data_IF_471948272447
#
_entry.id   IF_471948272447
#
_cell.length_a   1.000
_cell.length_b   1.000
_cell.length_c   1.000
_cell.angle_alpha   90.00
_cell.angle_beta   90.00
_cell.angle_gamma   90.00
#
_symmetry.space_group_name_H-M   'P 1'
#
loop_
_entity.id
_entity.type
_entity.pdbx_description
1 polymer ?
#
# COMPACT_ATOMS: atom_id res chain seq x y z
N UNK A 1 -4.17 4.76 18.46
CA UNK A 1 -5.22 4.03 17.58
C UNK A 1 -5.84 3.98 17.46
N UNK A 2 -6.90 4.37 16.44
CA UNK A 2 -8.70 4.16 16.81
C UNK A 2 -8.98 3.26 17.25
N UNK A 3 -9.77 2.93 18.20
CA UNK A 3 -10.65 1.86 18.57
C UNK A 3 -11.25 0.94 17.87
N UNK A 4 -12.10 1.87 16.46
CA UNK A 4 -12.91 1.45 15.65
C UNK A 4 -11.39 1.05 14.71
N UNK A 5 -10.54 1.13 14.54
CA UNK A 5 -9.60 0.44 13.48
C UNK A 5 -9.19 -0.92 14.23
N UNK A 6 -9.16 -1.08 15.24
CA UNK A 6 -9.25 -2.35 15.87
C UNK A 6 -10.13 -3.61 15.60
N UNK A 7 -11.36 -2.71 16.20
CA UNK A 7 -12.60 -3.22 16.25
C UNK A 7 -13.22 -3.74 14.58
N UNK A 8 -12.55 -3.12 13.72
CA UNK A 8 -12.96 -3.21 12.32
C UNK A 8 -12.23 -4.87 11.72
N UNK A 9 -10.67 -4.89 12.05
CA UNK A 9 -9.78 -5.38 11.84
C UNK A 9 -10.21 -6.93 12.66
N UNK A 10 -10.75 -6.89 13.95
CA UNK A 10 -10.91 -8.15 14.55
C UNK A 10 -12.43 -8.09 14.13
N UNK A 11 -13.45 -7.54 13.31
CA UNK A 11 -14.66 -8.18 12.86
C UNK A 11 -15.83 -8.35 14.45
N UNK A 12 -15.29 -6.94 15.36
CA UNK A 12 -15.40 -6.81 16.78
C UNK A 12 -16.57 -5.61 17.02
N UNK A 13 -17.63 -5.39 15.92
CA UNK A 13 -18.72 -4.63 16.09
C UNK A 13 -18.07 -3.38 15.72
N UNK A 14 -17.34 -2.76 15.19
CA UNK A 14 -17.20 -1.16 15.24
C UNK A 14 -18.41 -0.16 15.51
N UNK A 15 -18.25 0.78 16.19
CA UNK A 15 -19.15 1.97 16.19
C UNK A 15 -19.09 3.08 15.03
N UNK A 16 -18.10 2.84 14.07
CA UNK A 16 -17.74 3.13 12.68
C UNK A 16 -16.89 2.66 11.77
N UNK A 17 -17.52 2.46 10.65
CA UNK A 17 -16.17 2.09 9.62
C UNK A 17 -15.12 3.13 9.93
N UNK A 18 -13.51 2.71 9.56
CA UNK A 18 -13.03 3.72 9.66
C UNK A 18 -12.62 4.08 8.68
N UNK A 19 -12.43 5.41 8.26
CA UNK A 19 -12.31 6.18 6.81
C UNK A 19 -11.00 6.84 6.54
N UNK A 20 -10.42 7.02 5.78
CA UNK A 20 -9.01 7.67 5.72
C UNK A 20 -8.88 8.58 4.01
N UNK A 21 -8.70 9.86 4.74
CA UNK A 21 -8.11 10.24 2.96
C UNK A 21 -6.32 10.48 2.71
N UNK A 22 -5.83 10.30 2.05
CA UNK A 22 -4.65 10.56 1.96
C UNK A 22 -4.30 11.82 0.45
N UNK A 23 -3.54 12.71 0.87
CA UNK A 23 -3.41 13.98 -0.04
C UNK A 23 -1.67 13.82 -0.33
N UNK A 24 -1.55 13.77 -1.77
CA UNK A 24 -0.16 13.44 -2.12
C UNK A 24 0.52 14.81 -1.90
N UNK A 25 1.58 15.32 -1.59
CA UNK A 25 2.79 16.98 -1.45
C UNK A 25 2.25 17.72 -2.62
N UNK A 26 2.02 17.06 -4.03
CA UNK A 26 1.57 17.89 -5.24
C UNK A 26 0.59 18.27 -5.01
N UNK A 27 -0.84 17.84 -4.23
CA UNK A 27 -1.62 18.44 -4.11
C UNK A 27 -2.33 19.62 -2.94
N UNK A 28 -1.66 19.41 -2.14
CA UNK A 28 -0.32 20.07 -1.28
C UNK A 28 -0.15 21.52 -1.44
N UNK A 29 0.78 21.48 -2.55
CA UNK A 29 1.46 22.32 -2.96
C UNK A 29 0.68 23.26 -4.19
N UNK A 30 -0.34 22.72 -4.69
CA UNK A 30 -1.24 22.96 -6.20
C UNK A 30 -2.08 23.87 -5.35
N UNK A 31 -2.51 22.86 -4.00
CA UNK A 31 -4.36 23.86 -3.84
C UNK A 31 -4.13 24.74 -2.32
N UNK A 32 -2.88 24.41 -1.67
CA UNK A 32 -2.67 25.41 -0.47
C UNK A 32 -3.50 25.31 0.75
N UNK A 33 -4.13 26.75 0.49
CA UNK A 33 -5.11 27.25 1.88
C UNK A 33 -6.31 26.66 1.37
N UNK A 34 -6.76 26.53 0.22
CA UNK A 34 -7.90 26.01 -0.30
C UNK A 34 -8.01 24.83 -0.06
N UNK A 35 -6.96 24.03 0.28
CA UNK A 35 -6.72 22.67 0.60
C UNK A 35 -6.93 22.51 2.40
N UNK A 36 -6.25 23.07 2.76
CA UNK A 36 -6.27 23.61 4.20
C UNK A 36 -7.79 23.70 4.25
N UNK A 37 -8.72 24.42 3.92
CA UNK A 37 -10.12 24.79 4.07
C UNK A 37 -10.95 23.97 3.73
N UNK A 38 -10.50 22.76 3.02
CA UNK A 38 -11.54 21.60 3.01
C UNK A 38 -11.11 20.40 3.92
N UNK A 39 -9.83 20.48 4.43
CA UNK A 39 -9.79 19.83 5.43
C UNK A 39 -10.03 19.75 6.64
N UNK A 40 -10.12 21.05 7.11
CA UNK A 40 -10.71 21.71 8.02
C UNK A 40 -12.36 21.26 8.25
N UNK A 41 -13.01 21.11 7.37
CA UNK A 41 -14.12 21.01 7.07
C UNK A 41 -14.41 19.39 8.19
N UNK A 42 -13.49 19.01 8.07
CA UNK A 42 -13.88 17.28 8.23
C UNK A 42 -12.84 16.75 9.40
N UNK A 43 -12.84 17.33 10.76
CA UNK A 43 -12.13 16.96 11.61
C UNK A 43 -12.10 15.39 11.84
N UNK A 44 -13.18 14.78 12.11
CA UNK A 44 -13.55 13.43 12.10
C UNK A 44 -12.96 12.13 11.11
N UNK A 45 -11.84 13.13 9.93
CA UNK A 45 -11.13 12.49 8.91
C UNK A 45 -9.52 12.51 9.00
N UNK A 46 -9.26 13.81 9.28
CA UNK A 46 -8.18 14.33 9.74
C UNK A 46 -7.72 14.36 10.89
N UNK A 47 -8.03 14.39 11.91
CA UNK A 47 -8.03 14.47 13.38
C UNK A 47 -6.99 15.89 13.38
N UNK A 48 -5.99 15.89 14.46
CA UNK A 48 -5.53 17.03 14.47
C UNK A 48 -4.53 18.01 13.29
N UNK A 49 -4.55 17.25 12.24
CA UNK A 49 -4.26 17.89 11.32
C UNK A 49 -5.57 18.66 10.70
N UNK A 50 -6.82 18.46 10.93
CA UNK A 50 -7.59 19.75 10.12
C UNK A 50 -7.40 20.98 11.00
N UNK A 51 -6.53 21.21 12.05
CA UNK A 51 -6.81 21.86 12.62
C UNK A 51 -5.27 22.97 12.79
N UNK A 52 -3.99 22.07 11.90
CA UNK A 52 -2.61 22.90 11.68
C UNK A 52 -2.82 23.39 10.44
N UNK A 53 -1.79 24.34 10.53
CA UNK A 53 -1.16 25.08 8.89
C UNK A 53 -0.55 23.51 8.14
N UNK A 54 -0.58 23.46 6.94
CA UNK A 54 0.35 22.52 6.45
C UNK A 54 1.95 23.43 6.08
N UNK A 55 2.62 22.25 6.13
CA UNK A 55 4.35 22.53 5.70
C UNK A 55 4.67 22.37 4.24
N UNK A 56 4.08 23.28 3.42
CA UNK A 56 4.44 22.28 2.23
C UNK A 56 5.76 21.96 1.45
N UNK A 57 6.73 22.39 2.25
CA UNK A 57 7.81 22.43 2.04
C UNK A 57 8.22 20.97 2.57
N UNK A 58 7.45 20.19 3.46
CA UNK A 58 7.97 18.55 3.95
C UNK A 58 7.30 17.22 2.92
N UNK A 59 8.66 16.75 2.44
CA UNK A 59 8.10 15.61 1.75
C UNK A 59 8.85 14.75 1.25
N UNK A 60 8.69 13.14 1.68
CA UNK A 60 9.57 11.99 1.37
C UNK A 60 11.00 12.43 0.30
N UNK A 61 12.00 12.26 0.71
CA UNK A 61 12.96 12.02 -0.18
C UNK A 61 12.67 12.29 -1.72
N UNK A 62 11.95 10.61 -1.89
CA UNK A 62 11.97 10.10 -3.26
C UNK A 62 10.62 11.28 -3.58
N UNK A 63 10.38 12.44 -3.56
CA UNK A 63 9.09 13.03 -3.54
C UNK A 63 10.05 14.19 -4.12
N UNK A 64 10.86 14.78 -4.25
CA UNK A 64 11.81 15.43 -4.28
C UNK A 64 12.51 15.15 -5.81
N UNK A 65 12.16 16.36 -6.94
CA UNK A 65 12.73 16.70 -8.17
C UNK A 65 14.43 16.04 -8.24
N UNK A 66 14.67 14.99 -9.25
CA UNK A 66 16.22 14.87 -9.75
C UNK A 66 16.44 13.79 -8.98
N UNK A 67 17.58 13.02 -9.09
CA UNK A 67 18.41 12.00 -8.67
C UNK A 67 18.35 11.37 -7.55
N UNK A 68 17.95 10.25 -6.69
CA UNK A 68 18.56 9.75 -5.53
C UNK A 68 18.92 8.47 -5.39
N UNK A 69 20.59 8.07 -4.65
CA UNK A 69 20.85 6.66 -4.86
C UNK A 69 20.37 6.40 -3.34
N UNK A 70 19.89 5.20 -3.57
CA UNK A 70 19.43 4.38 -1.74
C UNK A 70 20.53 3.35 -1.40
N UNK A 71 20.39 3.06 -0.24
CA UNK A 71 21.28 2.45 -0.02
C UNK A 71 21.59 0.57 -0.65
N UNK A 72 20.99 0.25 -1.37
CA UNK A 72 21.27 -0.56 -2.51
C UNK A 72 21.78 -0.61 -3.58
N UNK A 73 22.00 0.80 -4.08
CA UNK A 73 22.45 1.92 -5.05
C UNK A 73 21.66 1.33 -6.26
N UNK A 74 20.33 1.47 -6.09
CA UNK A 74 19.04 1.99 -6.77
C UNK A 74 19.17 3.07 -7.30
N UNK A 75 19.01 3.74 -8.43
CA UNK A 75 18.77 5.18 -8.62
C UNK A 75 17.19 5.76 -8.94
N UNK A 76 17.03 6.35 -7.80
CA UNK A 76 15.91 6.69 -8.30
C UNK A 76 15.55 8.05 -8.82
N UNK A 77 15.34 8.38 -10.01
CA UNK A 77 14.69 9.96 -10.75
C UNK A 77 13.41 10.02 -10.81
N UNK A 78 13.28 11.47 -10.16
CA UNK A 78 12.12 12.24 -10.13
C UNK A 78 11.94 13.02 -11.43
N UNK A 79 11.13 13.67 -11.79
CA UNK A 79 10.67 14.11 -13.01
C UNK A 79 9.36 15.48 -12.67
N UNK A 80 9.11 15.53 -11.29
CA UNK A 80 8.04 16.01 -10.87
C UNK A 80 7.35 15.88 -9.46
N UNK A 81 8.40 16.99 -8.91
CA UNK A 81 8.22 16.97 -7.73
C UNK A 81 6.51 17.01 -7.36
N UNK A 82 6.84 16.45 -5.92
CA UNK A 82 5.49 16.30 -5.11
C UNK A 82 4.60 14.86 -5.31
N UNK A 83 5.35 14.44 -6.48
CA UNK A 83 5.36 12.94 -7.11
C UNK A 83 6.74 12.29 -7.00
N UNK A 84 5.84 10.57 -6.63
CA UNK A 84 6.89 9.63 -6.10
C UNK A 84 8.13 9.77 -7.15
N UNK A 85 9.16 9.18 -7.00
CA UNK A 85 10.30 8.41 -7.83
C UNK A 85 10.34 7.48 -8.24
N UNK A 86 10.83 6.89 -9.79
CA UNK A 86 10.65 5.85 -9.95
C UNK A 86 12.41 5.28 -10.17
N UNK A 87 12.46 3.75 -10.31
CA UNK A 87 13.90 3.56 -10.08
C UNK A 87 14.17 3.13 -11.87
N UNK A 88 15.53 4.00 -12.01
CA UNK A 88 15.66 4.00 -13.57
C UNK A 88 17.46 3.29 -13.55
N UNK A 89 17.58 2.80 -12.37
CA UNK A 89 19.26 2.72 -12.54
C UNK A 89 19.10 1.21 -11.42
N UNK A 90 19.80 0.12 -12.37
CA UNK A 90 19.70 -1.35 -11.06
C UNK A 90 20.88 -1.86 -11.13
N UNK A 91 21.42 -2.03 -10.03
CA UNK A 91 22.58 -2.30 -9.48
C UNK A 91 22.75 -3.54 -10.01
N UNK A 92 22.11 -4.52 -10.34
CA UNK A 92 22.40 -5.93 -11.14
C UNK A 92 21.58 -6.65 -12.09
N UNK A 93 21.98 -5.52 -13.12
CA UNK A 93 21.62 -5.89 -14.17
C UNK A 93 21.59 -7.32 -15.09
N UNK A 94 22.94 -7.82 -14.75
CA UNK A 94 22.84 -9.03 -15.54
C UNK A 94 22.83 -10.33 -14.08
N UNK A 95 23.11 -11.47 -14.63
CA UNK A 95 22.91 -12.77 -13.93
C UNK A 95 24.18 -12.72 -13.10
N UNK A 96 25.04 -12.91 -13.51
CA UNK A 96 26.62 -12.31 -13.07
C UNK A 96 27.09 -11.40 -12.17
N UNK A 97 25.79 -10.39 -12.37
CA UNK A 97 25.80 -9.14 -11.34
C UNK A 97 25.58 -9.84 -9.88
N UNK A 98 24.70 -10.75 -9.78
CA UNK A 98 23.72 -11.25 -8.99
C UNK A 98 24.69 -12.15 -7.69
N UNK A 99 25.50 -12.57 -8.53
CA UNK A 99 26.93 -13.06 -7.57
C UNK A 99 27.75 -12.16 -6.64
N UNK A 100 27.88 -11.45 -7.15
CA UNK A 100 28.87 -10.01 -6.52
C UNK A 100 27.90 -9.40 -5.72
N UNK A 101 26.06 -9.38 -5.45
CA UNK A 101 25.52 -8.55 -4.55
C UNK A 101 25.34 -8.88 -3.31
N UNK A 102 25.90 -7.92 -2.65
CA UNK A 102 25.58 -7.85 -1.46
C UNK A 102 24.48 -6.59 -0.36
N UNK A 103 24.11 -7.03 0.45
CA UNK A 103 23.07 -6.63 1.25
C UNK A 103 23.68 -5.18 1.42
N UNK A 104 22.68 -3.91 1.76
CA UNK A 104 23.67 -3.26 2.70
C UNK A 104 23.65 -3.03 3.99
N UNK A 105 24.97 -2.83 4.63
CA UNK A 105 25.15 -2.20 5.84
C UNK A 105 24.02 -1.66 6.58
N UNK A 106 23.84 -0.38 5.88
CA UNK A 106 22.67 0.26 6.11
C UNK A 106 21.08 -0.44 6.55
N UNK A 107 20.80 0.02 7.72
CA UNK A 107 19.46 -0.27 7.91
C UNK A 107 18.91 0.88 7.57
N UNK A 108 17.89 0.67 6.42
CA UNK A 108 16.72 1.36 6.02
C UNK A 108 15.33 1.06 6.29
N UNK A 109 15.42 0.34 7.03
CA UNK A 109 14.06 -0.34 7.40
C UNK A 109 13.18 -1.49 6.04
N UNK A 110 11.86 -1.43 6.15
CA UNK A 110 11.44 -1.67 5.14
C UNK A 110 10.16 -0.46 4.66
N UNK A 111 10.88 -0.23 3.01
CA UNK A 111 10.22 0.80 2.62
C UNK A 111 8.96 0.29 1.47
N UNK A 112 8.08 0.78 0.75
CA UNK A 112 7.10 1.12 0.19
C UNK A 112 7.90 -0.11 -0.91
N UNK A 113 7.25 -1.63 -1.39
CA UNK A 113 8.69 -2.30 -2.16
C UNK A 113 9.27 -3.00 -1.70
N UNK A 114 9.71 -3.50 -0.11
CA UNK A 114 10.71 -4.12 0.27
C UNK A 114 10.86 -5.45 0.24
N UNK A 115 10.05 -6.36 -0.97
CA UNK A 115 10.45 -7.75 -1.46
C UNK A 115 10.29 -7.90 -3.30
N UNK A 116 9.08 -8.25 -3.61
CA UNK A 116 8.85 -8.07 -4.58
C UNK A 116 9.18 -6.92 -5.62
N UNK A 117 9.16 -5.85 -5.27
CA UNK A 117 9.36 -4.57 -5.97
C UNK A 117 10.88 -4.31 -5.64
N UNK A 118 11.79 -4.53 -4.67
CA UNK A 118 13.44 -4.86 -4.49
C UNK A 118 14.00 -5.35 -5.27
N UNK A 119 13.48 -6.64 -5.71
CA UNK A 119 13.94 -7.62 -6.77
C UNK A 119 13.97 -6.43 -8.18
N UNK A 120 12.42 -6.34 -8.31
CA UNK A 120 12.07 -5.52 -10.01
C UNK A 120 13.42 -3.84 -9.55
N UNK A 121 13.84 -3.57 -8.45
CA UNK A 121 14.35 -2.38 -8.59
C UNK A 121 15.90 -2.55 -8.52
N UNK A 122 16.24 -3.77 -8.24
CA UNK A 122 17.58 -4.19 -8.04
C UNK A 122 18.30 -5.03 -9.48
N UNK A 123 17.27 -5.77 -10.16
CA UNK A 123 17.31 -6.36 -11.25
C UNK A 123 16.67 -5.57 -12.66
N UNK A 124 15.85 -4.80 -12.55
CA UNK A 124 15.19 -4.49 -13.86
C UNK A 124 13.95 -5.14 -14.20
N UNK A 125 12.76 -4.80 -14.56
CA UNK A 125 11.56 -5.49 -14.07
C UNK A 125 11.37 -6.24 -15.54
N UNK A 126 12.25 -6.02 -16.63
CA UNK A 126 11.96 -6.87 -17.85
C UNK A 126 13.02 -8.09 -17.71
N UNK A 127 14.15 -8.00 -16.85
CA UNK A 127 15.01 -9.14 -16.52
C UNK A 127 14.65 -10.04 -15.65
N UNK A 128 14.07 -9.36 -14.43
CA UNK A 128 13.28 -10.18 -13.30
C UNK A 128 12.07 -10.85 -14.01
N UNK A 129 10.99 -10.53 -14.62
CA UNK A 129 10.18 -11.62 -15.28
C UNK A 129 10.97 -12.41 -16.67
N UNK A 130 12.25 -12.46 -17.05
CA UNK A 130 12.61 -13.52 -17.87
C UNK A 130 13.10 -14.51 -16.43
N UNK A 131 14.05 -13.80 -15.36
CA UNK A 131 14.25 -14.45 -14.51
C UNK A 131 12.93 -15.69 -13.52
N UNK A 132 11.92 -14.95 -13.67
CA UNK A 132 10.95 -16.09 -13.35
C UNK A 132 10.53 -17.20 -14.32
N UNK A 133 10.49 -16.14 -15.46
CA UNK A 133 10.18 -17.59 -16.30
C UNK A 133 11.13 -18.23 -16.68
N UNK A 134 12.32 -18.63 -16.69
CA UNK A 134 13.63 -19.47 -16.86
C UNK A 134 13.89 -20.26 -15.59
N UNK A 135 13.87 -19.52 -14.63
CA UNK A 135 13.64 -20.28 -13.05
C UNK A 135 15.62 -20.08 -13.14
N UNK A 136 16.34 -19.48 -13.47
CA UNK A 136 17.81 -19.74 -13.25
C UNK A 136 18.33 -19.63 -11.74
N UNK A 137 19.06 -20.04 -10.82
CA UNK A 137 19.55 -20.45 -9.68
C UNK A 137 19.57 -18.68 -9.11
N UNK A 138 20.07 -18.20 -9.89
CA UNK A 138 20.41 -16.66 -9.17
C UNK A 138 18.83 -16.30 -9.21
N UNK A 139 18.30 -16.20 -9.42
CA UNK A 139 16.89 -15.61 -9.25
C UNK A 139 16.60 -16.39 -7.53
N UNK A 140 16.60 -17.26 -7.08
CA UNK A 140 17.14 -17.45 -5.61
C UNK A 140 17.82 -16.71 -4.71
N UNK A 141 18.78 -16.88 -5.63
CA UNK A 141 20.15 -16.09 -4.55
C UNK A 141 19.64 -14.58 -4.23
N UNK A 142 19.46 -14.07 -5.41
CA UNK A 142 18.32 -12.80 -5.18
C UNK A 142 17.43 -12.74 -4.22
N UNK A 143 16.41 -13.19 -4.35
CA UNK A 143 15.33 -13.83 -3.04
C UNK A 143 15.81 -13.82 -2.02
N UNK A 144 17.16 -14.65 -2.14
CA UNK A 144 17.44 -14.90 -0.56
C UNK A 144 18.30 -13.44 0.40
N UNK A 145 18.79 -13.17 -0.96
CA UNK A 145 19.77 -11.73 -0.12
C UNK A 145 19.11 -10.71 0.21
N UNK A 146 18.12 -10.58 -0.58
CA UNK A 146 16.56 -9.69 -0.43
C UNK A 146 16.02 -10.14 1.34
N UNK A 147 15.43 -11.42 1.00
CA UNK A 147 14.50 -12.01 2.18
C UNK A 147 15.92 -11.84 3.70
N UNK A 148 16.85 -12.06 3.74
CA UNK A 148 17.58 -11.98 4.68
C UNK A 148 17.74 -10.51 5.11
N UNK A 149 18.35 -9.65 4.53
CA UNK A 149 17.93 -8.65 4.75
C UNK A 149 16.94 -8.04 5.42
N UNK A 150 15.59 -8.35 4.85
CA UNK A 150 14.24 -7.40 5.14
C UNK A 150 13.80 -8.47 6.38
N UNK A 151 14.73 -9.79 7.09
CA UNK A 151 14.28 -10.43 7.89
C UNK A 151 15.44 -9.45 9.60
N UNK A 152 16.64 -8.72 9.09
CA UNK A 152 17.24 -8.00 9.94
C UNK A 152 16.50 -6.61 10.37
N UNK A 153 15.85 -6.23 9.48
CA UNK A 153 15.07 -4.98 9.26
C UNK A 153 14.15 -5.21 10.57
N UNK A 154 13.43 -6.37 10.10
CA UNK A 154 12.41 -6.48 10.73
C UNK A 154 12.55 -6.76 12.42
N UNK A 155 14.06 -7.39 12.50
CA UNK A 155 13.79 -7.34 14.09
C UNK A 155 14.29 -6.27 14.70
N UNK A 156 15.06 -5.30 13.97
CA UNK A 156 15.29 -3.83 14.74
C UNK A 156 13.53 -3.09 14.27
N UNK A 157 12.68 -3.46 13.53
CA UNK A 157 11.36 -2.68 14.00
C UNK A 157 10.76 -3.34 14.78
N UNK A 158 10.78 -4.95 14.97
CA UNK A 158 10.28 -5.21 16.10
C UNK A 158 10.73 -4.87 17.86
N UNK A 159 12.02 -4.20 17.93
CA UNK A 159 12.93 -3.97 18.64
C UNK A 159 12.40 -2.34 19.37
N UNK A 160 12.18 -1.73 18.51
CA UNK A 160 11.96 -0.47 18.30
C UNK A 160 10.59 0.28 18.32
N UNK A 161 10.07 -0.66 17.69
CA UNK A 161 8.25 0.32 17.52
C UNK A 161 7.58 -1.17 18.32
N UNK A 162 6.62 -0.31 19.41
CA UNK A 162 5.32 -0.99 19.78
C UNK A 162 3.91 -1.04 19.27
N UNK A 163 3.65 -0.56 17.62
CA UNK A 163 2.64 -0.52 17.23
C UNK A 163 2.04 -1.74 17.18
N UNK A 164 0.89 -2.15 17.66
CA UNK A 164 -0.08 -3.74 17.56
C UNK A 164 -0.15 -4.34 16.15
N UNK A 165 -0.13 -3.19 14.75
CA UNK A 165 -0.43 -3.60 13.69
C UNK A 165 1.13 -2.95 13.07
N UNK A 166 1.87 -3.75 12.29
CA UNK A 166 2.74 -3.39 11.11
C UNK A 166 2.46 -3.30 9.88
N UNK A 167 2.89 -2.24 9.56
CA UNK A 167 2.31 -1.64 7.77
C UNK A 167 3.56 -2.23 6.94
N UNK A 168 3.33 -3.07 5.94
CA UNK A 168 4.12 -3.52 4.63
C UNK A 168 3.05 -3.05 3.46
N UNK A 169 3.77 -2.60 2.37
CA UNK A 169 3.79 -1.99 1.11
C UNK A 169 4.26 -2.92 0.14
N UNK A 170 4.24 -3.61 -0.59
CA UNK A 170 4.80 -4.15 -2.41
C UNK A 170 3.32 -4.33 -2.97
N UNK A 171 3.93 -3.46 -4.21
CA UNK A 171 3.06 -3.45 -5.28
C UNK A 171 3.32 -5.21 -6.57
N UNK A 172 2.46 -5.72 -6.23
CA UNK A 172 2.74 -7.21 -6.40
C UNK A 172 1.66 -7.46 -7.66
N UNK A 173 0.49 -6.55 -7.82
CA UNK A 173 -0.37 -6.80 -9.16
C UNK A 173 0.04 -5.67 -10.38
N UNK A 174 -0.29 -5.81 -11.51
CA UNK A 174 -0.38 -4.73 -12.48
C UNK A 174 -1.83 -4.48 -12.83
N UNK A 175 -2.30 -3.66 -14.05
CA UNK A 175 -3.55 -2.79 -13.91
C UNK A 175 -5.01 -3.93 -14.31
N UNK A 176 -4.29 -5.32 -15.01
CA UNK A 176 -5.30 -6.47 -15.50
C UNK A 176 -4.60 -7.47 -15.02
N UNK A 177 -3.70 -8.13 -14.35
CA UNK A 177 -3.02 -9.26 -13.87
C UNK A 177 -2.31 -9.14 -13.26
N UNK A 178 -1.41 -10.11 -12.39
CA UNK A 178 -0.35 -10.68 -11.82
C UNK A 178 1.02 -9.92 -12.79
N UNK A 179 1.74 -10.01 -12.33
CA UNK A 179 3.21 -10.05 -13.04
C UNK A 179 3.66 -11.13 -13.15
N UNK A 180 3.68 -12.34 -12.27
CA UNK A 180 4.27 -13.59 -12.58
C UNK A 180 3.06 -14.40 -12.19
N UNK A 181 2.76 -15.86 -12.91
CA UNK A 181 2.07 -16.61 -12.18
C UNK A 181 1.44 -16.59 -10.37
N UNK A 182 0.22 -16.47 -10.58
CA UNK A 182 0.18 -17.71 -9.08
C UNK A 182 1.17 -18.41 -9.08
N UNK A 183 1.10 -19.60 -9.21
CA UNK A 183 2.07 -20.64 -9.13
C UNK A 183 3.32 -20.14 -8.67
N UNK A 184 4.04 -19.51 -9.71
CA UNK A 184 5.39 -18.75 -9.30
C UNK A 184 5.73 -17.89 -8.47
N UNK A 185 4.62 -16.91 -8.14
CA UNK A 185 4.13 -16.49 -6.54
C UNK A 185 4.47 -17.37 -5.77
N UNK A 186 3.51 -17.91 -5.50
CA UNK A 186 3.44 -19.30 -4.35
C UNK A 186 5.01 -20.36 -4.13
N UNK A 187 5.71 -20.66 -5.21
CA UNK A 187 6.87 -21.15 -5.45
C UNK A 187 7.86 -20.24 -4.55
N UNK A 188 7.93 -18.91 -5.41
CA UNK A 188 9.07 -17.95 -4.70
C UNK A 188 9.01 -16.93 -3.57
N UNK A 189 7.60 -16.24 -3.77
CA UNK A 189 7.22 -15.16 -3.01
C UNK A 189 6.96 -15.68 -1.63
N UNK A 190 5.68 -16.38 -1.51
CA UNK A 190 5.30 -16.70 -0.86
C UNK A 190 5.40 -17.22 0.69
N UNK A 191 6.99 -17.90 0.24
CA UNK A 191 7.62 -18.53 1.56
C UNK A 191 8.20 -17.43 2.17
N UNK A 192 8.81 -16.12 1.45
CA UNK A 192 9.42 -14.87 2.00
C UNK A 192 8.23 -14.21 2.61
N UNK A 193 7.13 -14.19 2.24
CA UNK A 193 5.41 -13.21 3.44
C UNK A 193 5.51 -14.14 4.44
N UNK A 194 5.09 -15.43 4.35
CA UNK A 194 5.20 -16.31 5.44
C UNK A 194 6.23 -16.47 6.03
N UNK A 195 7.38 -16.06 6.16
CA UNK A 195 8.40 -16.20 7.22
C UNK A 195 8.45 -14.77 8.14
N UNK A 196 8.26 -13.47 7.11
CA UNK A 196 8.39 -12.19 7.90
C UNK A 196 7.27 -12.49 8.70
N UNK A 197 5.86 -12.46 7.74
CA UNK A 197 5.05 -12.32 8.79
C UNK A 197 4.39 -13.35 9.83
N UNK A 198 4.82 -14.41 9.92
CA UNK A 198 4.95 -15.70 11.07
C UNK A 198 5.98 -14.92 12.18
N UNK A 199 6.75 -14.14 11.94
CA UNK A 199 7.36 -13.52 12.66
C UNK A 199 7.04 -12.21 13.26
N UNK A 200 6.06 -11.58 12.56
CA UNK A 200 5.29 -10.51 13.29
C UNK A 200 3.72 -11.17 14.41
N UNK A 201 3.95 -12.19 13.88
CA UNK A 201 2.91 -12.79 14.87
C UNK A 201 3.07 -13.66 16.07
N UNK A 202 4.45 -14.17 16.06
CA UNK A 202 5.25 -14.36 17.42
C UNK A 202 5.43 -13.19 17.90
N UNK A 203 5.74 -12.13 17.74
CA UNK A 203 6.20 -11.13 18.70
C UNK A 203 4.79 -10.65 19.05
N UNK A 204 3.53 -10.79 18.91
CA UNK A 204 2.27 -10.40 19.55
C UNK A 204 1.75 -9.48 18.25
N UNK A 205 1.77 -9.33 16.98
CA UNK A 205 1.85 -7.99 15.94
C UNK A 205 1.31 -8.63 15.01
N UNK A 206 -0.26 -7.93 14.59
CA UNK A 206 -1.40 -8.14 13.32
C UNK A 206 -0.09 -7.40 12.25
N UNK A 207 -0.59 -7.47 10.76
CA UNK A 207 -0.06 -7.28 9.52
C UNK A 207 -0.98 -6.54 8.83
N UNK A 208 -0.64 -5.64 8.42
CA UNK A 208 -1.19 -5.04 7.29
C UNK A 208 -0.53 -4.46 5.83
N UNK A 209 -1.17 -5.35 4.58
CA UNK A 209 -0.50 -5.55 3.49
C UNK A 209 -1.33 -4.29 2.84
N UNK A 210 -0.32 -3.52 2.03
CA UNK A 210 -0.69 -2.56 0.77
C UNK A 210 -0.18 -3.51 -0.28
N UNK A 211 -0.80 -3.45 -1.85
CA UNK A 211 -0.08 -3.61 -2.76
C UNK A 211 -1.22 -2.81 -3.92
N UNK A 212 -0.59 -1.92 -5.05
CA UNK A 212 -1.59 -1.94 -5.68
C UNK A 212 -1.73 -3.13 -6.66
N UNK A 213 -2.59 -2.47 -8.05
CA UNK A 213 -3.00 -3.68 -9.00
C UNK A 213 -3.88 -4.63 -8.57
N UNK A 214 -3.65 -5.49 -9.55
CA UNK A 214 -4.67 -7.12 -9.62
C UNK A 214 -4.10 -7.93 -8.71
N UNK A 215 -4.46 -8.18 -7.58
CA UNK A 215 -4.02 -8.97 -6.55
C UNK A 215 -4.77 -10.53 -5.91
N UNK A 216 -6.37 -9.93 -6.09
CA UNK A 216 -7.40 -10.93 -5.93
C UNK A 216 -6.88 -12.50 -6.01
N UNK A 217 -6.28 -12.62 -7.33
CA UNK A 217 -5.89 -14.15 -7.48
C UNK A 217 -4.82 -14.72 -6.03
N UNK A 218 -4.25 -14.20 -5.69
CA UNK A 218 -3.34 -14.14 -4.36
C UNK A 218 -3.72 -13.88 -2.92
N UNK A 219 -5.27 -12.95 -2.80
CA UNK A 219 -5.36 -12.85 -1.53
C UNK A 219 -5.08 -13.75 -0.77
N UNK A 220 -5.88 -14.45 -1.16
CA UNK A 220 -6.04 -16.22 -0.05
C UNK A 220 -4.96 -16.71 0.05
N UNK A 221 -3.58 -16.64 -0.65
CA UNK A 221 -2.50 -16.76 -0.11
C UNK A 221 -1.78 -16.03 0.94
N UNK A 222 -1.90 -14.53 0.69
CA UNK A 222 -1.90 -13.32 1.63
C UNK A 222 -2.07 -13.75 2.81
N UNK A 223 -3.23 -14.06 3.03
CA UNK A 223 -4.32 -14.02 4.37
C UNK A 223 -3.39 -15.41 4.59
N UNK A 224 -3.50 -16.82 4.34
CA UNK A 224 -2.46 -17.74 4.67
C UNK A 224 -1.11 -17.17 5.05
N UNK A 225 -0.28 -16.45 5.01
CA UNK A 225 1.02 -15.75 4.92
C UNK A 225 0.62 -15.18 6.39
N UNK A 226 -0.24 -14.86 7.00
CA UNK A 226 -0.74 -14.11 7.83
C UNK A 226 -1.15 -12.49 8.15
N UNK A 227 -1.66 -12.00 6.51
CA UNK A 227 -1.90 -10.90 6.33
C UNK A 227 -3.19 -10.52 7.42
N UNK A 228 -3.78 -9.54 8.31
CA UNK A 228 -5.05 -9.36 8.80
C UNK A 228 -5.65 -8.03 8.30
N UNK A 229 -4.98 -7.23 7.77
CA UNK A 229 -5.62 -6.06 6.90
C UNK A 229 -5.00 -6.06 5.70
N UNK A 230 -5.65 -6.02 4.01
CA UNK A 230 -5.33 -6.12 3.02
C UNK A 230 -5.80 -4.37 2.73
N UNK A 231 -4.95 -4.02 1.58
CA UNK A 231 -5.30 -2.73 0.78
C UNK A 231 -5.39 -2.83 -0.45
N UNK A 232 -5.98 -3.71 -0.95
CA UNK A 232 -6.04 -3.71 -2.69
C UNK A 232 -7.35 -2.26 -3.27
N UNK A 233 -7.03 -2.28 -4.46
CA UNK A 233 -7.67 -1.15 -5.49
C UNK A 233 -8.69 -2.04 -6.17
N UNK A 234 -10.05 -1.07 -5.99
CA UNK A 234 -11.20 -1.56 -6.15
C UNK A 234 -11.45 -1.55 -7.75
N UNK A 235 -10.61 -0.48 -8.39
CA UNK A 235 -10.20 -1.10 -9.99
C UNK A 235 -10.43 -1.88 -10.52
N UNK A 236 -8.73 -2.03 -10.32
CA UNK A 236 -7.18 -3.68 -10.90
C UNK A 236 -8.43 -4.97 -9.91
N UNK A 237 -8.62 -4.63 -9.07
CA UNK A 237 -9.70 -6.06 -8.68
C UNK A 237 -10.67 -6.71 -8.77
N UNK A 238 -11.64 -5.21 -8.97
CA UNK A 238 -13.18 -5.61 -9.27
C UNK A 238 -13.72 -5.85 -7.92
N UNK A 239 -14.85 -5.41 -7.45
CA UNK A 239 -15.72 -5.55 -6.19
C UNK A 239 -15.90 -6.65 -6.18
N UNK A 240 -16.64 -7.24 -6.98
CA UNK A 240 -17.21 -8.38 -6.89
C UNK A 240 -16.50 -9.62 -6.56
N UNK A 241 -15.10 -9.76 -7.26
CA UNK A 241 -14.02 -10.37 -6.73
C UNK A 241 -13.03 -10.30 -5.10
N UNK A 242 -13.40 -8.80 -5.13
CA UNK A 242 -12.64 -8.83 -3.55
C UNK A 242 -14.03 -9.60 -2.37
N UNK A 243 -15.11 -8.99 -2.68
CA UNK A 243 -16.69 -9.61 -1.78
C UNK A 243 -16.28 -11.54 -1.73
N UNK A 244 -15.97 -12.02 -3.04
CA UNK A 244 -15.89 -13.36 -2.83
C UNK A 244 -14.90 -13.93 -2.07
N UNK A 245 -13.27 -12.66 -2.53
CA UNK A 245 -11.89 -13.12 -1.56
C UNK A 245 -11.91 -12.92 0.14
N UNK A 246 -12.39 -11.43 0.23
CA UNK A 246 -11.89 -11.04 1.62
C UNK A 246 -13.08 -11.05 1.94
N UNK A 247 -14.52 -10.85 1.56
CA UNK A 247 -15.64 -10.27 3.03
C UNK A 247 -15.87 -11.68 3.92
N UNK A 248 -15.77 -11.33 5.50
CA UNK A 248 -16.03 -11.89 6.38
C UNK A 248 -14.45 -13.16 6.71
N UNK A 249 -13.59 -12.71 5.32
CA UNK A 249 -12.35 -13.60 5.58
C UNK A 249 -10.97 -12.91 6.25
N UNK A 250 -10.81 -11.60 5.68
CA UNK A 250 -10.00 -10.79 6.12
C UNK A 250 -10.38 -9.13 5.94
N UNK A 251 -9.98 -8.62 7.16
CA UNK A 251 -9.98 -7.18 6.79
C UNK A 251 -9.76 -6.23 5.49
N UNK A 252 -10.46 -5.86 4.59
CA UNK A 252 -10.62 -4.76 3.49
C UNK A 252 -10.17 -3.25 3.95
N UNK A 253 -8.82 -3.09 3.54
CA UNK A 253 -9.10 -1.45 3.94
C UNK A 253 -8.76 -0.72 2.25
N UNK A 254 -9.84 -1.00 1.75
CA UNK A 254 -10.47 -0.43 0.14
C UNK A 254 -9.91 0.36 -0.15
N UNK A 255 -8.89 0.70 -1.40
CA UNK A 255 -8.12 1.56 -2.09
C UNK A 255 -9.02 2.17 -2.66
N UNK A 256 -10.35 3.18 -2.64
CA UNK A 256 -11.31 3.39 -3.77
C UNK A 256 -10.80 3.72 -5.18
N UNK A 257 -11.61 4.50 -5.98
CA UNK A 257 -11.27 4.35 -7.77
C UNK A 257 -10.49 5.81 -7.90
N UNK A 258 -8.95 5.87 -7.51
CA UNK A 258 -8.29 7.12 -7.67
C UNK A 258 -8.40 7.48 -9.09
N UNK A 259 -8.46 6.98 -9.89
CA UNK A 259 -8.62 6.79 -11.19
C UNK A 259 -9.94 7.48 -11.88
N UNK A 260 -10.53 7.31 -11.31
CA UNK A 260 -12.41 7.89 -11.45
C UNK A 260 -12.25 9.12 -11.00
N UNK A 261 -11.68 9.52 -9.67
CA UNK A 261 -11.67 10.67 -9.16
C UNK A 261 -11.39 12.15 -9.76
N UNK A 262 -10.55 11.93 -10.78
CA UNK A 262 -10.35 13.13 -11.68
C UNK A 262 -11.62 13.71 -12.68
N UNK A 263 -12.51 12.69 -12.80
CA UNK A 263 -13.30 12.55 -13.76
C UNK A 263 -14.64 12.61 -13.63
N UNK A 264 -14.87 11.74 -12.25
CA UNK A 264 -16.48 11.94 -12.09
C UNK A 264 -16.85 13.64 -11.43
N UNK A 265 -18.50 12.82 -11.30
CA UNK A 265 -19.09 13.85 -10.58
C UNK A 265 -18.89 13.74 -8.97
N UNK A 266 -19.61 14.66 -7.76
CA UNK A 266 -19.85 14.49 -6.82
C UNK A 266 -20.85 13.36 -6.65
N UNK A 267 -21.70 13.08 -7.37
CA UNK A 267 -22.91 11.80 -7.50
C UNK A 267 -22.20 10.02 -7.60
N UNK A 268 -21.37 10.69 -9.07
CA UNK A 268 -20.29 9.33 -8.83
C UNK A 268 -19.89 8.93 -7.57
N UNK A 269 -18.91 9.67 -7.15
CA UNK A 269 -18.72 9.84 -5.78
C UNK A 269 -19.34 9.02 -4.75
N UNK A 270 -20.36 9.59 -4.01
CA UNK A 270 -21.24 8.89 -3.65
C UNK A 270 -22.01 7.93 -3.66
N UNK A 271 -22.01 7.38 -5.15
CA UNK A 271 -22.42 6.18 -5.51
C UNK A 271 -21.24 4.96 -5.31
N UNK A 272 -20.21 5.26 -5.61
CA UNK A 272 -19.09 4.22 -6.06
C UNK A 272 -18.71 4.25 -4.13
N UNK A 273 -18.66 5.03 -3.32
CA UNK A 273 -18.38 4.79 -1.97
C UNK A 273 -19.26 4.01 -1.15
N UNK A 274 -20.84 4.23 -1.34
CA UNK A 274 -21.86 3.62 -0.90
C UNK A 274 -21.72 2.35 -1.58
N UNK A 275 -21.40 1.61 -3.29
CA UNK A 275 -21.60 0.70 -3.39
C UNK A 275 -20.34 -0.29 -2.66
N UNK A 276 -19.39 0.24 -2.45
CA UNK A 276 -18.44 -0.44 -1.39
C UNK A 276 -18.57 -0.77 -0.38
N UNK A 277 -19.51 0.10 0.51
CA UNK A 277 -19.66 -0.10 1.88
C UNK A 277 -20.95 -1.33 1.77
N UNK A 278 -22.11 -1.34 0.65
CA UNK A 278 -22.74 -2.21 0.88
C UNK A 278 -22.75 -3.57 0.63
N UNK A 279 -21.56 -3.78 -0.46
CA UNK A 279 -21.15 -4.99 -0.69
C UNK A 279 -19.98 -5.31 0.12
N UNK A 280 -19.23 -4.80 0.83
CA UNK A 280 -18.09 -5.51 1.22
C UNK A 280 -18.13 -5.22 3.11
N UNK A 281 -19.30 -4.59 3.27
CA UNK A 281 -19.32 -3.48 4.85
C UNK A 281 -20.16 -5.42 5.83
N UNK A 282 -20.04 -5.13 6.85
CA UNK A 282 -21.05 -5.57 7.51
C UNK A 282 -20.47 -4.98 9.48
N UNK A 283 -21.69 -4.70 9.68
CA UNK A 283 -22.16 -4.73 11.34
C UNK A 283 -20.91 -4.94 12.27
N UNK A 284 -20.18 -6.64 11.88
CA UNK A 284 -19.34 -6.74 12.58
C UNK A 284 -18.14 -6.48 12.59
N UNK A 285 -17.52 -5.70 11.46
CA UNK A 285 -16.59 -4.94 11.34
C UNK A 285 -16.06 -5.34 9.34
N UNK A 286 -14.52 -5.75 9.43
CA UNK A 286 -14.30 -6.08 7.91
C UNK A 286 -13.93 -4.80 6.84
N UNK A 287 -14.49 -4.00 7.09
CA UNK A 287 -14.14 -2.90 5.95
C UNK A 287 -13.68 -1.67 7.03
N UNK A 288 -12.34 -0.94 6.08
CA UNK A 288 -12.56 0.46 5.88
C UNK A 288 -12.33 0.84 4.85
N UNK A 289 -12.01 2.12 4.48
CA UNK A 289 -11.78 3.04 3.51
C UNK A 289 -10.59 3.89 3.75
N UNK A 290 -10.07 3.86 1.98
CA UNK A 290 -9.22 5.05 1.80
C UNK A 290 -9.38 5.64 0.30
N UNK A 291 -9.26 6.87 0.46
CA UNK A 291 -9.18 7.80 -0.93
C UNK A 291 -7.92 8.33 -0.86
N UNK A 292 -6.94 7.82 -2.10
CA UNK A 292 -5.86 8.49 -2.61
C UNK A 292 -6.33 9.77 -3.36
N UNK A 293 -5.89 11.06 -2.97
CA UNK A 293 -5.61 12.08 -4.11
C UNK A 293 -4.48 12.66 -4.57
N UNK A 294 -4.38 12.89 -6.14
CA UNK A 294 -3.44 13.61 -6.46
C UNK A 294 -3.79 14.61 -6.69
N UNK A 295 -2.66 15.62 -7.58
CA UNK A 295 -2.93 17.02 -7.80
C UNK A 295 -3.57 17.15 -9.05
N UNK A 296 -4.54 16.27 -9.95
CA UNK A 296 -5.39 16.28 -10.76
C UNK A 296 -6.84 16.09 -10.13
N UNK A 297 -6.70 15.88 -8.88
CA UNK A 297 -8.10 15.87 -8.63
C UNK A 297 -8.48 17.15 -8.39
N UNK A 298 -10.06 17.19 -8.49
CA UNK A 298 -10.15 18.75 -8.37
C UNK A 298 -10.75 18.65 -6.83
N UNK A 299 -10.76 19.89 -6.47
CA UNK A 299 -11.16 20.51 -4.97
C UNK A 299 -12.34 20.08 -4.62
N UNK A 300 -13.24 20.28 -5.62
CA UNK A 300 -14.98 20.07 -5.88
C UNK A 300 -15.04 18.05 -5.05
N UNK A 301 -14.43 17.52 -5.63
CA UNK A 301 -14.18 16.16 -6.07
C UNK A 301 -13.93 15.83 -4.48
N UNK A 302 -12.21 15.99 -3.98
CA UNK A 302 -12.17 16.12 -2.71
C UNK A 302 -12.62 16.13 -1.84
N UNK A 303 -14.12 17.42 -1.22
CA UNK A 303 -14.68 17.64 -0.92
C UNK A 303 -15.53 16.79 -0.33
N UNK A 304 -16.50 16.32 -1.52
CA UNK A 304 -17.28 15.37 -2.04
C UNK A 304 -16.84 13.79 -1.38
N UNK A 305 -15.33 13.65 -1.65
CA UNK A 305 -15.57 12.27 -1.32
C UNK A 305 -14.95 12.35 0.19
N UNK A 306 -14.42 13.55 0.48
CA UNK A 306 -14.36 13.40 2.52
C UNK A 306 -15.94 13.25 2.98
N UNK A 307 -16.75 14.44 2.26
CA UNK A 307 -18.07 14.18 2.85
C UNK A 307 -18.98 12.98 3.01
N UNK A 308 -18.85 12.34 1.52
CA UNK A 308 -19.27 11.08 1.46
C UNK A 308 -18.36 9.74 2.37
N UNK A 309 -17.31 10.00 2.80
CA UNK A 309 -16.85 9.14 3.44
C UNK A 309 -16.82 9.16 4.61
N UNK A 310 -17.27 10.28 5.53
CA UNK A 310 -17.72 10.88 6.91
C UNK A 310 -19.02 10.31 6.72
N UNK A 311 -20.48 10.73 5.87
CA UNK A 311 -21.63 9.88 5.93
C UNK A 311 -21.97 8.69 5.81
N UNK A 312 -20.98 7.86 4.81
CA UNK A 312 -20.97 6.32 4.88
C UNK A 312 -20.19 5.32 6.18
N UNK A 313 -19.17 6.57 7.10
CA UNK A 313 -18.94 5.90 8.20
C UNK A 313 -19.27 5.19 9.20
N UNK A 314 -20.88 5.50 9.40
CA UNK A 314 -22.00 5.41 10.21
C UNK A 314 -22.47 4.99 9.21
N UNK A 315 -22.65 4.23 8.57
CA UNK A 315 -23.55 3.29 7.60
C UNK A 315 -24.16 1.61 8.73
N UNK A 316 -23.87 1.55 9.40
CA UNK A 316 -24.29 0.63 10.42
C UNK A 316 -24.64 0.61 11.75
N UNK A 317 -24.03 2.45 12.14
CA UNK A 317 -24.36 2.48 13.74
C UNK A 317 -25.86 2.95 13.58
#
# INVERSE_FOLDING_TARGET
MDSNYMKAMKFQYPERIPVRVALLPATWAKYREDLEEVVSRYPSIFGEAANEKHDYSVKPPTYNEGEHVDAWGCVWSNIHDGMEAIVTHHPVPTREAVHSLKAPEADIGLPHGFMYLRLADLRGFTELMIDFAEEPPELQMLIDIVLEYNMRQLEIILKNNNSPVLTFGDDLGMQHSLPISPEKWRKYLKPCYMKMYRRCHEAGRYVYMHSDGLIYPIIPDLVECGVNIINPQVRANGLDNLVRVCKGKVCVDLDLDRQMFPFCTPKEIDDHIREAVEKLGSPEGGLMLIAECGPDVPLENIDAICASLEKYSLYFS
#
